data_IF_240909461848
#
_entry.id   IF_240909461848
#
_cell.length_a   1.000
_cell.length_b   1.000
_cell.length_c   1.000
_cell.angle_alpha   90.00
_cell.angle_beta   90.00
_cell.angle_gamma   90.00
#
_symmetry.space_group_name_H-M   'P 1'
#
loop_
_entity.id
_entity.type
_entity.pdbx_description
1 polymer ?
#
# COMPACT_ATOMS: atom_id res chain seq x y z
N UNK A 1 -11.27 0.36 -22.14
CA UNK A 1 -11.91 1.78 -21.27
C UNK A 1 -11.87 1.81 -19.76
N UNK A 2 -11.11 2.10 -18.63
CA UNK A 2 -10.71 2.53 -17.48
C UNK A 2 -12.88 3.47 -16.97
N UNK A 3 -13.84 2.82 -16.24
CA UNK A 3 -14.06 3.24 -15.61
C UNK A 3 -14.57 3.88 -14.46
N UNK A 4 -15.00 5.12 -14.10
CA UNK A 4 -14.79 5.92 -12.32
C UNK A 4 -15.60 6.21 -12.12
N UNK A 5 -16.33 5.56 -11.18
CA UNK A 5 -17.42 6.01 -10.14
C UNK A 5 -17.14 6.23 -8.88
N UNK A 6 -16.93 8.24 -8.87
CA UNK A 6 -16.45 8.65 -7.82
C UNK A 6 -17.76 8.48 -6.48
N UNK A 7 -19.14 8.48 -7.06
CA UNK A 7 -19.78 8.33 -5.62
C UNK A 7 -19.58 6.80 -5.18
N UNK A 8 -19.29 5.71 -5.89
CA UNK A 8 -19.18 4.38 -5.24
C UNK A 8 -18.04 4.60 -4.90
N UNK A 9 -16.70 5.01 -5.06
CA UNK A 9 -15.43 5.32 -5.17
C UNK A 9 -14.66 3.66 -5.61
N UNK A 10 -15.05 3.57 -6.83
CA UNK A 10 -14.88 2.30 -7.76
C UNK A 10 -14.23 2.49 -8.80
N UNK A 11 -13.56 1.67 -9.26
CA UNK A 11 -12.73 2.11 -10.22
C UNK A 11 -11.77 1.18 -11.14
N UNK A 12 -11.75 0.85 -12.25
CA UNK A 12 -11.53 -0.04 -12.99
C UNK A 12 -9.55 -0.29 -12.98
N UNK A 13 -9.60 0.71 -12.94
CA UNK A 13 -7.70 0.91 -12.70
C UNK A 13 -7.12 0.10 -11.74
N UNK A 14 -8.14 -0.16 -10.78
CA UNK A 14 -7.61 -0.46 -9.26
C UNK A 14 -6.59 -0.05 -8.31
N UNK A 15 -5.96 0.80 -8.82
CA UNK A 15 -4.67 1.52 -8.38
C UNK A 15 -5.14 2.29 -6.98
N UNK A 16 -6.09 2.41 -6.72
CA UNK A 16 -6.66 2.72 -5.59
C UNK A 16 -7.33 1.90 -4.62
N UNK A 17 -7.81 0.50 -4.59
CA UNK A 17 -7.92 -0.46 -4.09
C UNK A 17 -6.65 -0.90 -3.64
N UNK A 18 -5.37 -1.01 -4.17
CA UNK A 18 -3.75 -1.30 -3.44
C UNK A 18 -3.20 -0.44 -3.07
N UNK A 19 -3.44 0.95 -3.75
CA UNK A 19 -2.41 1.98 -2.56
C UNK A 19 -3.38 2.96 -2.23
N UNK A 20 -4.57 3.04 -1.90
CA UNK A 20 -5.65 3.91 -1.46
C UNK A 20 -5.74 5.48 -2.25
N UNK A 21 -4.61 5.36 -3.02
CA UNK A 21 -4.25 6.53 -4.08
C UNK A 21 -5.20 7.03 -5.19
N UNK A 22 -6.18 8.05 -5.90
CA UNK A 22 -6.41 7.91 -6.76
C UNK A 22 -5.28 7.78 -8.65
N UNK A 23 -6.04 7.04 -9.07
CA UNK A 23 -5.49 7.10 -10.45
C UNK A 23 -5.84 8.38 -11.27
N UNK A 24 -4.34 8.80 -12.29
CA UNK A 24 -4.46 9.97 -13.21
C UNK A 24 -6.18 10.14 -13.78
N UNK A 25 -6.39 8.69 -14.43
CA UNK A 25 -8.28 8.66 -14.53
C UNK A 25 -8.96 8.85 -13.58
N UNK A 26 -8.69 8.98 -12.41
CA UNK A 26 -9.65 8.86 -11.44
C UNK A 26 -9.58 10.24 -11.54
N UNK A 27 -8.44 11.16 -10.98
CA UNK A 27 -7.98 12.94 -10.94
C UNK A 27 -8.81 13.25 -12.05
N UNK A 28 -8.68 13.50 -13.11
CA UNK A 28 -9.21 13.84 -14.58
C UNK A 28 -10.50 13.80 -14.39
N UNK A 29 -11.05 12.85 -13.57
CA UNK A 29 -12.56 12.59 -13.98
C UNK A 29 -13.34 13.59 -12.71
N UNK A 30 -12.05 13.75 -11.31
CA UNK A 30 -12.91 14.25 -9.76
C UNK A 30 -12.70 15.94 -10.66
N UNK A 31 -11.43 16.19 -11.18
CA UNK A 31 -11.67 17.94 -11.82
C UNK A 31 -13.08 17.91 -12.95
N UNK A 32 -13.03 17.24 -13.85
CA UNK A 32 -14.61 17.56 -14.51
C UNK A 32 -15.70 17.56 -13.73
N UNK A 33 -15.38 17.29 -12.76
CA UNK A 33 -16.89 17.51 -11.56
C UNK A 33 -16.66 18.28 -10.38
N UNK A 34 -15.47 19.17 -10.56
CA UNK A 34 -15.42 20.58 -9.99
C UNK A 34 -15.04 20.17 -8.72
N UNK A 35 -14.48 18.69 -8.06
CA UNK A 35 -13.76 18.45 -6.95
C UNK A 35 -12.90 18.52 -6.62
N UNK A 36 -12.57 18.65 -5.30
CA UNK A 36 -10.82 18.12 -4.67
C UNK A 36 -10.67 16.60 -5.20
N UNK A 37 -9.04 16.16 -5.27
CA UNK A 37 -8.85 15.35 -5.73
C UNK A 37 -8.35 14.68 -4.27
N UNK A 38 -7.88 15.90 -3.52
CA UNK A 38 -7.48 15.41 -1.88
C UNK A 38 -8.89 14.57 -1.32
N UNK A 39 -9.85 14.87 -1.38
CA UNK A 39 -11.31 13.85 -0.95
C UNK A 39 -11.46 12.50 -1.26
N UNK A 40 -10.52 12.31 -2.15
CA UNK A 40 -10.80 10.78 -2.46
C UNK A 40 -9.55 9.86 -2.29
N UNK A 41 -8.35 10.63 -1.55
CA UNK A 41 -7.60 9.87 -0.98
C UNK A 41 -7.85 9.16 -0.17
N UNK A 42 -7.55 7.61 0.28
CA UNK A 42 -7.58 6.96 1.56
C UNK A 42 -7.47 7.43 2.94
N UNK A 43 -7.82 7.69 4.14
CA UNK A 43 -7.98 8.37 5.59
C UNK A 43 -6.63 7.76 6.13
N UNK A 44 -6.20 6.52 5.63
CA UNK A 44 -4.86 6.38 6.11
C UNK A 44 -3.83 7.22 5.83
N UNK A 45 -3.88 8.33 4.68
CA UNK A 45 -2.85 9.11 4.56
C UNK A 45 -3.05 10.73 5.32
N UNK A 46 -4.20 10.31 6.31
CA UNK A 46 -4.22 11.82 7.08
C UNK A 46 -3.30 11.50 7.69
N UNK A 47 -2.90 13.14 8.58
CA UNK A 47 -1.83 13.82 9.71
C UNK A 47 -2.37 12.66 10.63
N UNK A 48 -3.18 12.87 11.03
CA UNK A 48 -4.15 12.10 12.47
C UNK A 48 -3.64 10.17 12.50
N UNK A 49 -3.97 9.73 11.25
CA UNK A 49 -3.78 8.58 11.17
C UNK A 49 -2.31 8.21 11.19
N UNK A 50 -1.51 8.93 10.71
CA UNK A 50 0.42 9.22 10.37
C UNK A 50 0.59 9.24 12.12
N UNK A 51 -0.07 10.29 12.75
CA UNK A 51 0.56 10.12 14.13
C UNK A 51 0.05 9.24 15.20
N UNK A 52 -0.94 8.54 15.11
CA UNK A 52 -1.61 7.16 15.35
C UNK A 52 -0.60 6.15 15.30
N UNK A 53 -0.12 5.91 13.81
CA UNK A 53 0.67 4.88 13.57
C UNK A 53 2.22 5.04 14.19
N UNK A 54 2.66 5.88 14.59
CA UNK A 54 4.05 6.46 14.77
C UNK A 54 4.30 7.24 16.39
N UNK A 55 2.86 7.21 17.10
CA UNK A 55 2.51 6.96 18.57
C UNK A 55 3.50 6.18 19.27
N UNK A 56 3.30 4.63 18.73
CA UNK A 56 4.39 3.90 19.42
C UNK A 56 6.01 3.87 19.73
N UNK A 57 6.78 3.97 20.29
CA UNK A 57 8.12 3.77 20.61
C UNK A 57 8.48 2.58 19.25
N UNK A 58 8.80 3.07 18.94
CA UNK A 58 9.99 2.05 17.45
C UNK A 58 11.80 2.24 18.49
N UNK A 59 11.34 0.95 18.49
CA UNK A 59 12.65 0.15 19.24
C UNK A 59 13.69 0.65 18.45
N UNK A 60 15.12 0.90 18.40
CA UNK A 60 16.38 0.96 18.16
C UNK A 60 16.58 -0.54 18.16
N UNK A 61 16.88 -1.39 16.70
CA UNK A 61 17.63 -2.54 16.76
C UNK A 61 19.20 -2.40 17.36
N UNK A 62 19.59 -3.46 17.75
CA UNK A 62 20.82 -3.55 18.54
C UNK A 62 21.83 -3.52 17.26
N UNK A 63 23.13 -2.99 17.92
CA UNK A 63 23.87 -2.61 17.08
C UNK A 63 24.74 -4.22 15.97
N UNK A 64 25.09 -4.03 15.12
CA UNK A 64 25.63 -5.34 14.56
C UNK A 64 26.32 -6.02 15.51
N UNK A 65 27.21 -5.35 16.48
CA UNK A 65 28.45 -5.95 17.07
C UNK A 65 27.45 -6.70 18.70
N UNK A 66 26.35 -6.05 19.01
CA UNK A 66 25.33 -6.76 19.73
C UNK A 66 24.65 -8.12 19.18
N UNK A 67 24.94 -7.95 17.96
CA UNK A 67 24.15 -9.19 17.45
C UNK A 67 24.24 -10.66 17.94
N UNK A 68 23.59 -11.65 17.92
CA UNK A 68 24.04 -13.15 18.67
C UNK A 68 24.63 -13.75 17.56
N UNK A 69 26.04 -14.22 17.61
CA UNK A 69 26.71 -15.01 16.41
C UNK A 69 25.91 -16.15 16.33
N UNK A 70 24.89 -16.34 15.31
CA UNK A 70 24.67 -17.88 14.30
C UNK A 70 25.40 -18.19 13.96
N UNK A 71 25.87 -19.00 14.29
CA UNK A 71 27.10 -20.55 14.25
C UNK A 71 26.20 -21.62 13.14
N UNK A 72 24.66 -21.43 13.08
CA UNK A 72 24.36 -22.62 12.90
C UNK A 72 23.77 -22.13 11.06
N UNK A 73 23.87 -22.81 10.27
CA UNK A 73 23.17 -22.96 8.91
C UNK A 73 22.28 -22.27 9.11
N UNK A 74 21.54 -20.80 7.90
CA UNK A 74 20.52 -20.74 8.30
C UNK A 74 19.91 -21.37 7.69
N UNK A 75 18.16 -22.15 7.78
CA UNK A 75 17.50 -23.19 6.60
C UNK A 75 17.15 -22.33 5.83
N UNK A 76 16.60 -22.09 4.51
CA UNK A 76 16.69 -21.39 3.76
C UNK A 76 14.67 -21.62 4.08
N UNK A 77 14.21 -20.57 3.99
CA UNK A 77 12.70 -20.64 4.29
C UNK A 77 12.32 -21.25 3.21
N UNK A 78 11.46 -22.60 3.32
CA UNK A 78 10.51 -23.14 2.70
C UNK A 78 10.07 -22.68 1.64
N UNK A 79 10.98 -22.43 0.48
CA UNK A 79 10.02 -21.85 -0.66
C UNK A 79 8.92 -22.58 -1.10
N UNK A 80 7.53 -21.74 -1.33
CA UNK A 80 6.57 -22.22 -1.89
C UNK A 80 6.94 -21.40 -3.76
N UNK A 81 6.66 -22.78 -4.37
CA UNK A 81 6.76 -22.20 -5.65
C UNK A 81 5.18 -21.42 -6.17
N UNK A 82 5.18 -19.89 -6.80
CA UNK A 82 4.03 -19.46 -6.95
C UNK A 82 2.72 -20.49 -7.97
N UNK A 83 1.79 -20.40 -7.87
CA UNK A 83 0.88 -21.37 -8.83
C UNK A 83 1.40 -21.10 -9.80
N UNK A 84 1.64 -22.15 -11.03
CA UNK A 84 2.40 -21.51 -12.15
C UNK A 84 1.39 -21.08 -13.20
N UNK A 85 1.67 -20.09 -14.30
CA UNK A 85 0.27 -19.80 -15.08
C UNK A 85 -0.41 -20.79 -15.54
N UNK A 86 -1.49 -20.61 -15.85
CA UNK A 86 -2.67 -21.43 -16.13
C UNK A 86 -2.44 -21.56 -17.82
N UNK A 87 -1.80 -22.94 -18.63
CA UNK A 87 -2.04 -23.39 -19.85
C UNK A 87 -3.28 -22.67 -20.38
N UNK A 88 -3.03 -21.77 -21.65
CA UNK A 88 -4.07 -21.62 -22.63
C UNK A 88 -4.31 -22.48 -23.37
#
# INVERSE_FOLDING_TARGET
MQAVDLARRTYTCRKWDISGLPCEHTISAIYVKDQDPIGFVDSCYNQRKYLEAYDPIIHTIAGEDQWPLVLAPMEPLAYRAPPGRPKS
#
